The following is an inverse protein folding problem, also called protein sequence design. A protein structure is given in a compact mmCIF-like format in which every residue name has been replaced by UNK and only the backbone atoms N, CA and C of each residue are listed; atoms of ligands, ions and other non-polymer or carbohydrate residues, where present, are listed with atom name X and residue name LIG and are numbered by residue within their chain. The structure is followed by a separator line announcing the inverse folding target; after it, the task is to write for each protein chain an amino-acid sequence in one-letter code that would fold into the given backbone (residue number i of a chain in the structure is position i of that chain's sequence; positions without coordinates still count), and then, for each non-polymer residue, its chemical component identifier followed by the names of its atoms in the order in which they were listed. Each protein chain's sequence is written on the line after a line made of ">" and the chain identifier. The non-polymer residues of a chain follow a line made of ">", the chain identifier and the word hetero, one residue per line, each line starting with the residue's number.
data_IF_006692969707
#
_entry.id   IF_006692969707
#
_cell.length_a   1.000
_cell.length_b   1.000
_cell.length_c   1.000
_cell.angle_alpha   90.00
_cell.angle_beta   90.00
_cell.angle_gamma   90.00
#
_symmetry.space_group_name_H-M   'P 1'
#
loop_
_entity.id
_entity.type
_entity.pdbx_description
1 polymer ?
#
# COMPACT_ATOMS: atom_id res chain seq x y z
N UNK A 1 6.14 -4.75 24.22
CA UNK A 1 6.96 -3.29 23.80
C UNK A 1 5.89 -2.65 23.66
N UNK A 2 5.90 -1.54 24.66
CA UNK A 2 4.85 -0.38 24.19
C UNK A 2 5.26 0.47 22.87
N UNK A 3 3.94 0.74 22.18
CA UNK A 3 4.12 1.34 21.14
C UNK A 3 4.92 2.46 20.54
N UNK A 4 4.71 3.58 22.24
CA UNK A 4 5.95 4.28 21.66
C UNK A 4 7.25 4.05 21.41
N UNK A 5 7.63 3.40 22.56
CA UNK A 5 8.87 2.26 22.42
C UNK A 5 9.44 1.91 20.99
N UNK A 6 7.88 0.76 20.43
CA UNK A 6 8.51 0.49 19.40
C UNK A 6 8.75 1.32 17.73
N UNK A 7 8.30 2.62 18.00
CA UNK A 7 8.40 3.66 17.39
C UNK A 7 9.50 4.49 17.04
N UNK A 8 10.20 4.54 18.80
CA UNK A 8 11.09 5.50 18.99
C UNK A 8 12.60 4.69 18.70
N UNK A 9 12.28 3.51 18.81
CA UNK A 9 13.72 2.45 17.85
C UNK A 9 14.05 1.83 16.99
N UNK A 10 12.40 2.19 16.49
CA UNK A 10 12.16 1.28 14.76
C UNK A 10 12.32 2.78 13.86
N UNK A 11 13.38 2.59 13.46
CA UNK A 11 13.59 3.79 12.45
C UNK A 11 14.11 3.89 10.89
N UNK A 12 14.79 4.63 10.78
CA UNK A 12 15.57 4.67 9.37
C UNK A 12 16.46 2.99 9.02
N UNK A 13 16.80 2.23 9.84
CA UNK A 13 17.34 1.25 9.89
C UNK A 13 16.48 0.48 9.16
N UNK A 14 15.44 -0.38 9.74
CA UNK A 14 14.20 -0.84 9.44
C UNK A 14 13.78 -0.47 7.72
N UNK A 15 13.83 0.82 7.29
CA UNK A 15 13.56 1.31 6.22
C UNK A 15 14.75 0.73 5.16
N UNK A 16 16.18 0.94 5.33
CA UNK A 16 17.24 0.94 4.88
C UNK A 16 17.14 -0.90 4.53
N UNK A 17 17.00 -1.68 5.59
CA UNK A 17 17.34 -2.92 5.84
C UNK A 17 16.14 -3.61 4.70
N UNK A 18 14.82 -3.18 4.85
CA UNK A 18 13.98 -3.59 4.39
C UNK A 18 13.33 -3.38 2.79
N UNK A 19 13.35 -1.83 2.95
CA UNK A 19 13.11 -1.39 1.53
C UNK A 19 14.27 -0.17 0.96
N UNK A 20 15.31 -1.05 0.45
CA UNK A 20 16.54 -0.28 -0.07
C UNK A 20 15.80 0.43 -1.39
N UNK A 21 16.77 1.03 -1.58
CA UNK A 21 16.30 2.16 -3.07
C UNK A 21 16.15 0.94 -4.49
N UNK A 22 16.91 -0.19 -4.28
CA UNK A 22 16.64 -1.10 -5.36
C UNK A 22 15.26 -1.72 -5.28
N UNK A 23 14.65 -2.31 -4.11
CA UNK A 23 13.48 -2.72 -3.73
C UNK A 23 12.40 -1.62 -4.21
N UNK A 24 12.89 -0.37 -4.10
CA UNK A 24 11.76 0.40 -3.85
C UNK A 24 11.65 0.86 -5.67
N UNK A 25 12.19 0.94 -6.24
CA UNK A 25 13.08 0.97 -7.96
C UNK A 25 11.99 -0.54 -8.22
N UNK A 26 11.68 -1.56 -8.45
CA UNK A 26 11.17 -2.81 -8.66
C UNK A 26 9.77 -2.41 -8.44
N UNK A 27 9.50 -1.93 -7.02
CA UNK A 27 7.88 -1.79 -6.93
C UNK A 27 7.52 -0.38 -7.41
N UNK A 28 8.32 0.42 -7.99
CA UNK A 28 8.11 1.06 -9.02
C UNK A 28 7.88 1.07 -10.19
N UNK A 29 8.73 -0.07 -10.92
CA UNK A 29 8.68 -0.59 -11.60
C UNK A 29 7.33 -1.68 -12.12
N UNK A 30 6.89 -2.36 -10.71
CA UNK A 30 5.89 -3.15 -11.23
C UNK A 30 5.00 -2.73 -11.32
N UNK A 31 4.59 -1.44 -10.43
CA UNK A 31 3.01 -0.55 -10.66
C UNK A 31 3.10 0.07 -12.02
N UNK A 32 4.38 0.23 -12.49
CA UNK A 32 4.32 1.04 -13.86
C UNK A 32 3.57 0.26 -14.82
N UNK A 33 4.24 -1.14 -14.92
CA UNK A 33 4.12 -1.86 -15.80
C UNK A 33 2.68 -2.40 -15.46
N UNK A 34 1.66 -2.79 -14.48
CA UNK A 34 0.84 -3.21 -14.05
C UNK A 34 -0.27 -1.43 -14.89
N UNK A 35 0.19 -0.79 -14.50
CA UNK A 35 -0.67 0.40 -14.75
C UNK A 35 -0.92 0.68 -16.39
N UNK A 36 -0.14 0.04 -17.27
CA UNK A 36 -0.68 -0.02 -18.72
C UNK A 36 -1.60 -1.01 -18.64
N UNK A 37 -2.01 -2.35 -17.92
CA UNK A 37 -3.10 -2.77 -18.43
C UNK A 37 -4.25 -2.10 -17.73
N UNK A 38 -4.67 -1.04 -16.84
CA UNK A 38 -6.18 -0.58 -16.48
C UNK A 38 -5.65 1.16 -16.52
N UNK A 39 -6.98 1.46 -16.05
CA UNK A 39 -7.34 3.05 -15.46
C UNK A 39 -7.28 3.48 -14.32
N UNK A 40 -7.25 2.40 -13.48
CA UNK A 40 -6.98 2.56 -12.55
C UNK A 40 -5.55 3.24 -11.99
N UNK A 41 -5.51 3.76 -10.59
CA UNK A 41 -4.08 4.45 -10.07
C UNK A 41 -3.63 3.08 -8.68
N UNK A 42 -2.60 3.07 -8.57
CA UNK A 42 -1.87 2.12 -7.68
C UNK A 42 -1.00 2.58 -7.20
N UNK A 43 -0.72 3.41 -5.61
CA UNK A 43 0.07 3.74 -5.12
C UNK A 43 0.99 2.75 -3.86
N UNK A 44 1.99 2.81 -3.66
CA UNK A 44 2.72 2.36 -2.09
C UNK A 44 3.46 3.10 -1.44
N UNK A 45 3.15 3.22 -0.32
CA UNK A 45 3.61 3.56 0.49
C UNK A 45 4.53 2.75 1.68
N UNK A 46 5.93 3.48 2.24
CA UNK A 46 5.94 2.99 3.07
C UNK A 46 6.82 3.96 4.40
N UNK A 47 6.03 3.63 5.71
CA UNK A 47 6.75 4.81 6.65
C UNK A 47 7.46 3.75 8.04
N UNK A 48 8.71 4.60 8.28
CA UNK A 48 9.15 3.32 9.14
C UNK A 48 8.59 3.56 10.34
N UNK A 49 8.15 4.53 10.79
CA UNK A 49 7.90 4.94 12.19
C UNK A 49 6.72 6.62 12.12
N UNK A 50 5.73 6.69 13.53
CA UNK A 50 5.29 7.89 13.59
C UNK A 50 6.07 8.77 14.30
N UNK A 51 5.58 10.00 14.23
CA UNK A 51 6.21 11.37 15.20
C UNK A 51 5.26 11.29 16.25
N UNK A 52 6.33 11.69 17.52
CA UNK A 52 5.99 11.75 18.95
C UNK A 52 4.49 12.26 18.75
N UNK A 53 4.44 12.85 17.97
CA UNK A 53 2.65 14.10 18.23
C UNK A 53 2.02 13.23 17.88
N UNK A 54 2.00 12.00 16.88
CA UNK A 54 1.46 11.48 16.06
C UNK A 54 0.57 10.14 17.02
N UNK A 55 1.82 9.73 17.44
CA UNK A 55 1.40 8.60 18.90
C UNK A 55 0.60 9.28 19.91
N UNK A 56 1.49 10.46 20.74
CA UNK A 56 0.19 11.33 21.65
C UNK A 56 -1.01 11.79 21.13
N UNK A 57 -1.19 12.12 19.59
CA UNK A 57 -2.64 12.37 19.18
C UNK A 57 -4.15 10.97 19.43
N UNK A 58 -2.97 9.83 19.42
CA UNK A 58 -3.38 8.39 19.18
C UNK A 58 -3.91 8.20 17.70
N UNK A 59 -2.88 8.42 16.55
CA UNK A 59 -2.46 7.73 15.49
C UNK A 59 -2.76 6.68 15.39
N UNK A 60 -3.92 5.87 14.49
CA UNK A 60 -3.79 4.27 14.16
C UNK A 60 -3.11 4.25 12.91
N UNK A 61 -2.94 2.85 12.29
CA UNK A 61 -2.34 2.83 10.91
C UNK A 61 -3.28 3.06 10.07
N UNK A 62 -4.41 2.64 10.57
CA UNK A 62 -5.65 2.78 9.09
C UNK A 62 -5.68 4.27 9.10
N UNK A 63 -6.06 5.21 10.29
CA UNK A 63 -6.14 6.63 10.40
C UNK A 63 -5.14 7.17 9.21
N UNK A 64 -3.66 6.77 9.70
CA UNK A 64 -2.55 7.13 8.83
C UNK A 64 -2.87 6.65 7.57
N UNK A 65 -2.98 5.55 7.06
CA UNK A 65 -2.95 5.02 6.02
C UNK A 65 -3.93 6.11 5.15
N UNK A 66 -5.14 6.28 5.62
CA UNK A 66 -6.13 7.16 4.94
C UNK A 66 -5.74 9.21 4.57
N UNK A 67 -4.70 9.60 5.74
CA UNK A 67 -4.05 10.62 5.96
C UNK A 67 -2.86 10.76 4.62
N UNK A 68 -2.34 9.42 4.63
CA UNK A 68 -1.60 9.18 3.18
C UNK A 68 -2.11 9.69 2.12
N UNK A 69 -3.22 8.75 1.89
CA UNK A 69 -4.26 8.59 0.63
C UNK A 69 -4.60 9.65 0.25
N UNK A 70 -5.07 10.99 1.34
CA UNK A 70 -5.27 12.16 0.90
C UNK A 70 -4.47 13.01 0.47
N UNK A 71 -2.78 12.95 1.23
CA UNK A 71 -1.93 13.73 0.47
C UNK A 71 -1.35 13.23 -0.47
N UNK A 72 -1.15 12.23 -0.74
CA UNK A 72 -0.79 11.50 -1.89
C UNK A 72 -1.91 12.20 -3.00
N UNK A 73 -3.03 12.51 -2.80
CA UNK A 73 -3.85 12.84 -3.63
C UNK A 73 -4.46 10.95 -4.63
N UNK A 74 -3.84 9.85 -4.39
CA UNK A 74 -5.09 8.42 -4.64
C UNK A 74 -6.28 8.92 -5.26
N UNK A 75 -7.02 9.55 -4.65
CA UNK A 75 -8.80 9.84 -4.57
C UNK A 75 -8.60 10.47 -5.99
N UNK A 76 -7.44 11.18 -6.38
CA UNK A 76 -7.57 12.00 -7.37
C UNK A 76 -7.93 11.64 -8.97
N UNK A 77 -8.93 10.56 -9.32
CA UNK A 77 -9.11 9.76 -10.72
C UNK A 77 -10.51 9.70 -10.96
N UNK A 78 -10.36 10.05 -12.56
CA UNK A 78 -12.10 9.90 -13.07
C UNK A 78 -12.86 9.05 -12.73
N UNK A 79 -12.58 7.65 -11.85
CA UNK A 79 -13.80 7.04 -11.84
C UNK A 79 -13.52 6.14 -10.25
N UNK A 80 -12.63 6.91 -9.25
CA UNK A 80 -13.01 6.52 -7.91
C UNK A 80 -12.27 5.71 -7.96
N UNK A 81 -11.02 4.97 -8.66
CA UNK A 81 -10.05 4.17 -8.65
C UNK A 81 -8.89 3.60 -7.91
N UNK A 82 -8.38 4.53 -6.97
CA UNK A 82 -7.32 4.68 -6.87
C UNK A 82 -7.11 3.30 -5.52
N UNK A 83 -6.11 2.76 -5.23
CA UNK A 83 -5.70 2.15 -4.23
C UNK A 83 -4.32 2.77 -3.74
N UNK A 84 -4.32 2.34 -2.39
CA UNK A 84 -3.03 2.71 -1.91
C UNK A 84 -2.62 1.50 -0.72
N UNK A 85 -1.57 1.37 -1.07
CA UNK A 85 -0.97 -0.30 -0.02
C UNK A 85 0.13 1.16 0.52
N UNK A 86 -0.31 0.69 1.89
CA UNK A 86 0.45 1.55 3.20
C UNK A 86 1.02 0.37 4.15
N UNK A 87 2.81 0.48 4.11
CA UNK A 87 3.15 -0.02 5.10
C UNK A 87 3.66 0.44 6.51
N UNK A 88 3.17 0.30 7.52
CA UNK A 88 3.72 0.67 8.55
C UNK A 88 5.17 0.05 9.24
N UNK A 89 6.40 0.16 9.40
CA UNK A 89 7.04 -0.62 9.65
C UNK A 89 7.31 -1.19 11.07
N UNK A 90 7.50 -0.03 12.18
CA UNK A 90 7.64 -0.02 13.27
C UNK A 90 6.45 -1.00 13.89
N UNK A 91 5.55 -0.55 13.76
CA UNK A 91 4.30 -1.65 14.12
C UNK A 91 3.78 -2.87 13.31
N UNK A 92 4.59 -2.85 12.36
CA UNK A 92 4.87 -4.35 11.27
C UNK A 92 2.64 -4.37 10.81
N UNK A 93 2.70 -3.26 10.34
CA UNK A 93 0.84 -3.53 9.96
C UNK A 93 0.96 -2.98 8.47
N UNK A 94 0.28 -3.47 7.78
CA UNK A 94 -0.39 -2.88 6.42
C UNK A 94 -1.75 -2.30 6.09
N UNK A 95 -1.92 -1.43 5.52
CA UNK A 95 -3.28 -1.08 5.15
C UNK A 95 -3.75 -0.90 3.40
N UNK A 96 -4.63 -1.14 3.34
CA UNK A 96 -4.96 -1.14 1.58
C UNK A 96 -6.47 0.31 1.45
N UNK A 97 -5.71 1.18 1.30
CA UNK A 97 -7.02 2.09 1.34
C UNK A 97 -7.43 2.27 -0.25
N UNK A 98 -8.94 1.66 -0.11
CA UNK A 98 -9.38 1.51 -1.95
C UNK A 98 -10.30 2.88 -2.11
N UNK A 99 -10.75 3.41 -2.69
CA UNK A 99 -11.57 4.57 -3.00
C UNK A 99 -12.75 3.91 -3.73
N UNK A 100 -13.90 4.77 -3.25
CA UNK A 100 -15.46 4.11 -3.49
C UNK A 100 -15.79 3.60 -4.80
N UNK A 101 -15.14 3.89 -6.08
CA UNK A 101 -14.93 3.10 -7.12
C UNK A 101 -14.46 1.70 -7.06
N UNK A 102 -13.53 1.53 -6.65
CA UNK A 102 -13.17 0.03 -6.86
C UNK A 102 -14.15 -0.68 -5.03
N UNK A 103 -13.82 -0.04 -3.83
CA UNK A 103 -14.50 -0.56 -3.30
C UNK A 103 -15.88 -0.88 -3.34
N UNK A 104 -16.65 -0.29 -4.08
CA UNK A 104 -18.28 -0.80 -4.01
C UNK A 104 -17.88 -1.99 -5.26
N UNK A 105 -16.77 -2.54 -5.66
CA UNK A 105 -16.87 -3.91 -6.55
C UNK A 105 -15.75 -5.04 -5.74
N UNK A 106 -15.42 -4.46 -4.86
CA UNK A 106 -14.40 -5.64 -4.22
C UNK A 106 -14.95 -5.49 -2.66
N UNK A 107 -15.28 -7.15 -2.45
CA UNK A 107 -15.39 -7.15 -1.14
C UNK A 107 -14.17 -6.55 0.39
N UNK A 108 -15.13 -6.41 1.19
CA UNK A 108 -14.03 -6.43 2.23
C UNK A 108 -13.03 -7.56 2.33
N UNK A 109 -13.55 -8.60 2.54
CA UNK A 109 -13.03 -9.88 2.71
C UNK A 109 -11.50 -9.81 1.50
N UNK A 110 -12.35 -9.00 0.70
CA UNK A 110 -10.75 -9.57 -0.79
C UNK A 110 -9.26 -8.67 -0.35
N UNK A 111 -9.58 -7.68 0.34
CA UNK A 111 -8.58 -6.59 0.74
C UNK A 111 -7.87 -6.90 2.33
N UNK A 112 -9.23 -7.86 2.78
CA UNK A 112 -8.46 -8.16 4.24
C UNK A 112 -7.66 -9.57 4.06
N UNK A 113 -7.93 -10.37 2.51
CA UNK A 113 -7.01 -12.01 2.52
C UNK A 113 -5.50 -11.17 1.69
N UNK A 114 -5.54 -10.22 0.76
CA UNK A 114 -4.04 -9.22 0.55
C UNK A 114 -3.62 -9.12 1.75
N UNK A 115 -4.14 -7.98 2.98
CA UNK A 115 -3.25 -7.61 3.80
C UNK A 115 -2.73 -8.79 4.79
N UNK A 116 -3.35 -9.63 4.91
CA UNK A 116 -2.92 -11.08 6.05
C UNK A 116 -1.62 -11.62 5.42
N UNK A 117 -2.08 -11.83 3.69
CA UNK A 117 -1.10 -12.86 2.95
C UNK A 117 0.34 -12.04 3.16
N UNK A 118 0.35 -10.36 2.99
CA UNK A 118 1.14 -9.82 2.94
C UNK A 118 2.21 -9.76 4.55
N UNK A 119 1.06 -9.40 5.96
CA UNK A 119 1.61 -9.75 6.58
C UNK A 119 2.60 -10.94 7.05
N UNK A 120 2.25 -12.07 6.53
CA UNK A 120 2.83 -13.30 6.65
C UNK A 120 3.67 -13.48 5.97
N UNK A 121 3.69 -12.75 4.65
CA UNK A 121 5.34 -13.04 3.95
C UNK A 121 6.60 -12.01 4.59
N UNK A 122 5.54 -11.11 5.38
CA UNK A 122 6.64 -10.34 5.82
C UNK A 122 7.19 -10.85 6.91
N UNK A 123 6.34 -11.63 8.09
CA UNK A 123 6.80 -12.62 9.30
C UNK A 123 7.94 -13.41 8.98
N UNK A 124 7.83 -14.30 7.76
CA UNK A 124 8.71 -15.00 6.96
C UNK A 124 10.26 -14.50 5.97
N UNK A 125 9.98 -13.43 6.82
CA UNK A 125 11.52 -12.58 6.09
C UNK A 125 11.46 -12.01 4.48
N UNK A 126 9.79 -12.46 3.76
CA UNK A 126 10.00 -12.14 2.62
C UNK A 126 9.49 -11.30 1.79
N UNK A 127 10.33 -9.85 1.92
CA UNK A 127 9.50 -8.72 1.92
C UNK A 127 8.80 -8.59 0.04
N UNK A 128 10.24 -8.93 -0.79
CA UNK A 128 9.86 -8.97 -2.25
C UNK A 128 8.92 -9.87 -2.49
N UNK A 129 8.37 -11.09 -2.00
CA UNK A 129 7.36 -11.80 -2.33
C UNK A 129 5.96 -11.06 -1.92
N UNK A 130 6.19 -10.92 -0.41
CA UNK A 130 5.13 -9.39 0.58
C UNK A 130 4.32 -8.99 -1.02
N UNK A 131 5.27 -8.04 -1.34
CA UNK A 131 5.09 -6.89 -2.35
C UNK A 131 4.65 -7.00 -3.62
N UNK A 132 5.21 -7.81 -4.22
CA UNK A 132 5.07 -8.21 -5.81
C UNK A 132 3.45 -8.73 -5.72
N UNK A 133 3.98 -9.88 -4.47
CA UNK A 133 2.31 -10.69 -4.90
C UNK A 133 0.73 -9.70 -5.00
N UNK A 134 1.04 -8.50 -3.68
CA UNK A 134 0.19 -7.91 -3.42
C UNK A 134 -0.18 -6.98 -4.39
N UNK A 135 0.99 -6.04 -5.20
CA UNK A 135 0.91 -5.52 -6.02
C UNK A 135 0.31 -6.33 -7.44
N UNK A 136 0.69 -7.48 -7.66
CA UNK A 136 0.04 -8.19 -8.82
C UNK A 136 -1.16 -8.33 -8.76
N UNK A 137 -1.72 -8.74 -7.47
CA UNK A 137 -2.95 -9.02 -7.08
C UNK A 137 -3.69 -8.13 -7.59
N UNK A 138 -3.54 -7.10 -6.97
CA UNK A 138 -4.24 -5.86 -7.14
C UNK A 138 -4.51 -5.18 -8.51
N UNK A 139 -3.07 -5.10 -9.18
CA UNK A 139 -3.35 -5.09 -10.82
C UNK A 139 -4.23 -5.98 -11.61
N UNK A 140 -4.12 -6.87 -10.88
CA UNK A 140 -5.59 -7.97 -11.43
C UNK A 140 -6.65 -7.64 -11.26
N UNK A 141 -7.05 -6.74 -10.41
CA UNK A 141 -7.97 -6.67 -10.16
C UNK A 141 -8.58 -5.16 -11.21
N UNK A 142 -8.18 -4.42 -10.50
CA UNK A 142 -7.66 -3.14 -11.55
C UNK A 142 -8.12 -3.39 -13.13
N UNK A 143 -7.34 -4.16 -13.39
CA UNK A 143 -7.31 -4.92 -14.67
C UNK A 143 -8.45 -5.04 -15.53
N UNK A 144 -9.32 -6.01 -14.25
CA UNK A 144 -10.81 -6.51 -14.28
C UNK A 144 -11.79 -5.35 -14.55
N UNK A 145 -11.82 -4.27 -13.57
CA UNK A 145 -12.82 -3.48 -13.52
C UNK A 145 -12.55 -2.53 -14.25
N UNK A 146 -11.16 -2.14 -14.57
CA UNK A 146 -11.04 -0.84 -15.34
C UNK A 146 -10.15 -0.84 -16.42
N UNK A 147 -10.66 -1.65 -17.42
CA UNK A 147 -9.50 -1.93 -18.53
C UNK A 147 -9.23 -0.62 -19.01
N UNK A 148 -8.32 -0.49 -19.83
CA UNK A 148 -7.82 0.54 -20.84
C UNK A 148 -8.41 -0.12 -21.86
N UNK A 149 -9.54 0.73 -22.78
CA UNK A 149 -10.14 0.52 -23.52
C UNK A 149 -9.13 1.24 -24.98
N UNK A 150 -8.20 0.43 -25.69
CA UNK A 150 -7.53 0.63 -26.76
C UNK A 150 -8.26 1.93 -27.58
N UNK A 151 -8.19 3.39 -27.47
CA UNK A 151 -8.04 3.74 -28.50
C UNK A 151 -8.04 3.37 -30.06
N UNK A 152 -9.06 2.72 -30.16
CA UNK A 152 -8.69 2.71 -32.09
C UNK A 152 -8.95 3.90 -32.67
N UNK A 153 -7.79 4.25 -33.47
CA UNK A 153 -8.23 5.72 -33.93
C UNK A 153 -8.41 5.51 -35.78
#
# INVERSE_FOLDING_TARGET
>A
MNRIMQNLFSGWFQLSRWFPSERMKAIRDAIAEGERGHAGELCFAVEARYSPFALMAGIHTRGRAEQVFSALRVWDTAENSGVLVYLQLAERRVEIIADRGIAAKVPQAGWDALCNDFAEAMRHGEPDRAVMDCLGRINALLALHWRCVPHVY
#
